data_IF_468972562076
#
_entry.id   IF_468972562076
#
_cell.length_a   1.000
_cell.length_b   1.000
_cell.length_c   1.000
_cell.angle_alpha   90.00
_cell.angle_beta   90.00
_cell.angle_gamma   90.00
#
_symmetry.space_group_name_H-M   'P 1'
#
loop_
_entity.id
_entity.type
_entity.pdbx_description
1 polymer ?
#
# COMPACT_ATOMS: atom_id res chain seq x y z
N UNK A 1 22.96 -36.31 83.55
CA UNK A 1 21.94 -35.01 84.13
C UNK A 1 22.08 -34.11 82.64
N UNK A 2 20.42 -33.95 82.57
CA UNK A 2 19.73 -33.25 81.94
C UNK A 2 18.11 -33.28 81.13
N UNK A 3 17.52 -32.79 82.49
CA UNK A 3 15.94 -32.65 82.05
C UNK A 3 15.69 -31.55 81.31
N UNK A 4 15.00 -32.13 80.24
CA UNK A 4 13.43 -31.69 79.53
C UNK A 4 13.15 -30.31 80.18
N UNK A 5 12.51 -29.69 79.29
CA UNK A 5 11.02 -29.16 79.13
C UNK A 5 10.55 -27.63 78.83
N UNK A 6 10.30 -27.79 78.14
CA UNK A 6 9.00 -26.05 77.77
C UNK A 6 8.68 -25.12 78.42
N UNK A 7 8.27 -23.66 77.60
CA UNK A 7 7.23 -23.05 77.50
C UNK A 7 7.55 -22.29 76.08
N UNK A 8 6.96 -22.50 74.93
CA UNK A 8 5.60 -21.23 73.96
C UNK A 8 5.34 -19.84 73.89
N UNK A 9 5.19 -19.77 72.93
CA UNK A 9 4.88 -18.31 72.42
C UNK A 9 4.07 -18.19 71.38
N UNK A 10 3.09 -18.47 70.70
CA UNK A 10 2.18 -17.98 69.70
C UNK A 10 2.25 -18.43 68.12
N UNK A 11 1.54 -18.57 67.36
CA UNK A 11 1.33 -18.82 66.26
C UNK A 11 0.26 -17.94 65.61
N UNK A 12 -0.34 -17.28 64.58
CA UNK A 12 0.06 -17.97 62.91
C UNK A 12 0.60 -16.87 62.02
N UNK A 13 1.20 -17.33 60.60
CA UNK A 13 0.08 -17.37 59.49
C UNK A 13 0.93 -18.03 58.28
N UNK A 14 -0.16 -18.94 57.81
CA UNK A 14 0.43 -19.30 56.52
C UNK A 14 1.54 -18.82 55.70
N UNK A 15 2.76 -19.57 55.40
CA UNK A 15 2.94 -18.96 53.89
C UNK A 15 3.53 -20.55 53.01
N UNK A 16 3.12 -21.01 52.19
CA UNK A 16 3.53 -21.29 51.12
C UNK A 16 2.37 -23.06 51.31
N UNK A 17 1.47 -22.60 49.62
CA UNK A 17 1.24 -23.27 48.84
C UNK A 17 0.18 -22.73 47.54
N UNK A 18 1.16 -21.46 46.92
CA UNK A 18 0.57 -21.26 45.48
C UNK A 18 1.08 -21.09 44.09
N UNK A 19 2.95 -21.56 44.39
CA UNK A 19 3.60 -21.82 43.35
C UNK A 19 3.57 -23.39 42.94
N UNK A 20 3.11 -24.20 43.04
CA UNK A 20 2.97 -25.65 42.73
C UNK A 20 1.66 -26.03 41.84
N UNK A 21 0.68 -25.29 41.59
CA UNK A 21 -0.67 -26.30 40.88
C UNK A 21 -0.92 -25.72 39.95
N UNK A 22 -0.08 -24.75 38.66
CA UNK A 22 -0.41 -24.04 37.96
C UNK A 22 0.47 -25.38 36.52
N UNK A 23 1.10 -26.26 36.58
CA UNK A 23 1.61 -26.69 35.70
C UNK A 23 1.53 -28.36 36.11
N UNK A 24 0.34 -28.91 35.61
CA UNK A 24 -0.57 -30.24 35.36
C UNK A 24 -0.79 -29.92 33.24
N UNK A 25 0.13 -30.88 33.09
CA UNK A 25 -0.32 -31.55 31.87
C UNK A 25 -1.18 -30.81 30.78
N UNK A 26 -0.75 -29.69 30.00
CA UNK A 26 -1.43 -29.54 28.54
C UNK A 26 -1.00 -30.71 27.46
N UNK A 27 -1.42 -31.42 27.54
CA UNK A 27 -0.67 -32.44 26.40
C UNK A 27 -1.28 -31.76 24.87
N UNK A 28 -0.73 -32.17 23.86
CA UNK A 28 -1.24 -31.76 22.50
C UNK A 28 -2.52 -31.87 22.24
N UNK A 29 -3.42 -30.87 22.21
CA UNK A 29 -4.83 -31.24 22.20
C UNK A 29 -5.38 -31.05 20.61
N UNK A 30 -5.24 -32.16 20.05
CA UNK A 30 -5.81 -31.69 18.43
C UNK A 30 -7.06 -32.22 18.92
N UNK A 31 -7.83 -31.24 18.60
CA UNK A 31 -9.19 -30.65 18.66
C UNK A 31 -9.20 -29.44 19.17
N UNK A 32 -10.71 -29.23 19.18
CA UNK A 32 -11.17 -28.11 18.77
C UNK A 32 -11.21 -27.04 20.11
N UNK A 33 -10.40 -26.25 20.40
CA UNK A 33 -10.41 -25.35 21.86
C UNK A 33 -11.63 -24.06 21.90
N UNK A 34 -12.12 -23.52 23.10
CA UNK A 34 -12.57 -22.49 23.11
C UNK A 34 -11.48 -21.23 22.75
N UNK A 35 -12.08 -20.25 21.47
CA UNK A 35 -11.25 -19.06 21.49
C UNK A 35 -11.57 -17.89 22.02
N UNK A 36 -11.16 -17.37 22.36
CA UNK A 36 -11.30 -16.06 22.96
C UNK A 36 -10.70 -14.64 21.29
N UNK A 37 -11.12 -13.87 20.73
CA UNK A 37 -11.34 -13.68 19.56
C UNK A 37 -11.43 -11.78 20.07
N UNK A 38 -9.78 -11.38 20.09
CA UNK A 38 -9.58 -9.81 20.04
C UNK A 38 -8.98 -9.17 18.77
N UNK A 39 -9.99 -8.40 18.74
CA UNK A 39 -9.94 -7.45 17.45
C UNK A 39 -9.61 -5.88 17.71
N UNK A 40 -8.62 -5.51 16.42
CA UNK A 40 -8.10 -4.76 16.77
C UNK A 40 -8.93 -3.79 15.42
N UNK A 41 -9.59 -2.97 16.23
CA UNK A 41 -10.88 -2.22 15.32
C UNK A 41 -10.27 -0.96 14.27
N UNK A 42 -8.98 -0.59 14.81
CA UNK A 42 -8.32 0.26 14.12
C UNK A 42 -8.05 0.05 12.57
N UNK A 43 -7.02 -1.45 12.83
CA UNK A 43 -6.65 -2.42 11.39
C UNK A 43 -8.02 -3.03 10.81
N UNK A 44 -8.87 -3.60 11.26
CA UNK A 44 -9.58 -4.21 10.81
C UNK A 44 -11.06 -3.79 10.32
N UNK A 45 -11.72 -3.85 9.09
CA UNK A 45 -13.00 -3.16 8.81
C UNK A 45 -13.99 -3.73 8.98
N UNK A 46 -15.12 -2.88 9.71
CA UNK A 46 -16.17 -3.49 9.68
C UNK A 46 -16.83 -4.74 8.51
N UNK A 47 -16.84 -4.03 7.29
CA UNK A 47 -16.92 -5.36 6.22
C UNK A 47 -16.17 -6.44 6.21
N UNK A 48 -15.08 -6.40 6.88
CA UNK A 48 -14.27 -7.99 7.06
C UNK A 48 -15.12 -8.77 8.69
N UNK A 49 -15.78 -8.40 9.51
CA UNK A 49 -15.53 -8.85 10.63
C UNK A 49 -16.02 -10.28 10.11
N UNK A 50 -17.18 -10.26 9.45
CA UNK A 50 -17.42 -11.89 9.02
C UNK A 50 -16.73 -12.61 8.62
N UNK A 51 -15.74 -12.03 8.09
CA UNK A 51 -14.59 -13.29 7.32
C UNK A 51 -13.42 -13.68 8.63
N UNK A 52 -13.69 -12.22 9.39
CA UNK A 52 -12.33 -12.73 10.64
C UNK A 52 -13.13 -13.91 11.37
N UNK A 53 -14.26 -13.72 11.58
CA UNK A 53 -14.78 -14.53 12.48
C UNK A 53 -15.02 -16.47 12.09
N UNK A 54 -15.14 -16.08 10.64
CA UNK A 54 -15.22 -17.38 9.69
C UNK A 54 -13.92 -18.04 9.91
N UNK A 55 -12.93 -17.16 9.50
CA UNK A 55 -11.91 -17.53 9.64
C UNK A 55 -11.14 -18.58 10.93
N UNK A 56 -11.43 -17.68 12.38
CA UNK A 56 -11.02 -18.60 13.09
C UNK A 56 -11.99 -19.48 13.95
N UNK A 57 -13.46 -19.49 13.61
CA UNK A 57 -14.54 -20.40 13.21
C UNK A 57 -13.92 -22.16 12.66
N UNK A 58 -13.19 -21.83 11.85
CA UNK A 58 -12.25 -22.88 10.99
C UNK A 58 -11.23 -23.51 11.84
N UNK A 59 -10.56 -23.20 12.65
CA UNK A 59 -9.83 -23.87 14.20
C UNK A 59 -10.33 -24.03 15.48
N UNK A 60 -11.72 -23.27 15.94
CA UNK A 60 -12.07 -23.33 17.37
C UNK A 60 -13.26 -23.17 17.27
N UNK A 61 -14.23 -23.15 18.47
CA UNK A 61 -15.22 -22.47 18.76
C UNK A 61 -14.71 -21.65 19.55
N UNK A 62 -15.57 -20.04 18.94
CA UNK A 62 -15.19 -18.52 19.45
C UNK A 62 -16.35 -18.95 20.79
N UNK A 63 -15.63 -18.82 21.82
CA UNK A 63 -16.45 -18.08 23.18
C UNK A 63 -17.02 -17.29 23.11
N UNK A 64 -16.09 -16.27 23.47
CA UNK A 64 -16.24 -14.50 23.27
C UNK A 64 -15.35 -13.98 22.10
N UNK A 65 -15.65 -12.31 21.46
CA UNK A 65 -15.50 -11.98 20.61
C UNK A 65 -15.60 -10.39 21.10
N UNK A 66 -13.97 -9.35 21.39
CA UNK A 66 -14.15 -7.98 21.80
C UNK A 66 -13.86 -7.46 20.34
N UNK A 67 -13.66 -6.22 20.34
CA UNK A 67 -13.34 -5.23 19.66
C UNK A 67 -12.81 -4.07 19.99
N UNK A 68 -11.88 -3.45 19.43
CA UNK A 68 -11.02 -2.69 20.40
C UNK A 68 -11.23 -1.29 19.81
N UNK A 69 -11.55 -0.42 19.97
CA UNK A 69 -11.83 0.92 18.86
C UNK A 69 -11.88 2.63 19.77
N UNK A 70 -11.07 2.90 18.96
CA UNK A 70 -10.89 4.42 19.52
C UNK A 70 -12.19 4.95 19.43
N UNK A 71 -12.52 5.98 20.40
CA UNK A 71 -13.93 6.93 20.75
C UNK A 71 -14.50 7.55 19.10
N UNK A 72 -13.51 7.91 18.65
CA UNK A 72 -13.83 8.27 17.13
C UNK A 72 -14.02 7.31 16.12
N UNK A 73 -13.92 6.61 16.30
CA UNK A 73 -14.28 5.27 15.31
C UNK A 73 -15.50 4.58 15.83
N UNK A 74 -15.65 4.47 17.00
CA UNK A 74 -16.58 4.11 17.74
C UNK A 74 -18.03 3.76 16.75
N UNK A 75 -18.21 5.02 16.15
CA UNK A 75 -19.45 5.68 15.06
C UNK A 75 -19.62 4.05 14.04
N UNK A 76 -18.16 3.76 13.68
CA UNK A 76 -18.29 2.86 12.43
C UNK A 76 -18.86 1.59 12.55
N UNK A 77 -18.92 1.00 13.98
CA UNK A 77 -19.23 -0.09 14.07
C UNK A 77 -20.32 -0.53 14.62
N UNK A 78 -21.16 0.68 14.85
CA UNK A 78 -22.38 0.76 15.51
C UNK A 78 -23.67 -0.27 14.30
N UNK A 79 -23.41 -0.29 13.75
CA UNK A 79 -24.51 -1.46 12.88
C UNK A 79 -24.52 -2.60 12.41
N UNK A 80 -22.97 -3.25 12.74
CA UNK A 80 -22.83 -4.32 12.19
C UNK A 80 -21.95 -5.69 14.30
N UNK A 81 -22.64 -4.78 15.03
CA UNK A 81 -21.78 -5.75 16.06
C UNK A 81 -23.40 -5.95 16.93
N UNK A 82 -24.57 -5.89 16.55
CA UNK A 82 -25.51 -6.71 17.07
C UNK A 82 -26.04 -7.77 16.75
N UNK A 83 -25.18 -8.19 15.21
CA UNK A 83 -25.83 -9.45 15.02
C UNK A 83 -24.78 -10.23 14.69
N UNK A 84 -23.69 -9.88 15.20
CA UNK A 84 -22.28 -10.97 15.59
C UNK A 84 -22.01 -11.68 16.58
N UNK A 85 -22.65 -10.86 17.60
CA UNK A 85 -21.88 -11.50 19.35
C UNK A 85 -20.84 -10.55 19.59
N UNK A 86 -20.75 -9.47 18.93
CA UNK A 86 -18.90 -9.10 19.30
C UNK A 86 -19.05 -7.53 20.18
N UNK A 87 -18.74 -7.74 21.38
CA UNK A 87 -18.45 -6.68 22.57
C UNK A 87 -17.58 -5.83 22.20
N UNK A 88 -18.22 -4.23 21.86
CA UNK A 88 -17.26 -3.52 21.41
C UNK A 88 -16.84 -3.02 23.01
N UNK A 89 -15.16 -3.02 23.15
CA UNK A 89 -14.38 -1.99 23.58
C UNK A 89 -14.49 -0.42 23.07
N UNK A 90 -14.87 0.78 23.64
CA UNK A 90 -14.64 1.87 23.10
C UNK A 90 -13.44 2.12 24.03
N UNK A 91 -12.35 2.81 23.70
CA UNK A 91 -11.33 3.27 24.59
C UNK A 91 -10.84 4.97 24.30
N UNK A 92 -11.06 5.62 25.52
CA UNK A 92 -10.97 7.03 24.87
C UNK A 92 -9.60 7.57 24.88
N UNK A 93 -8.89 8.34 24.21
CA UNK A 93 -7.67 8.76 23.99
C UNK A 93 -7.82 9.98 25.19
N UNK A 94 -6.97 9.95 26.05
CA UNK A 94 -6.72 10.93 27.05
C UNK A 94 -5.28 12.07 26.44
N UNK A 95 -4.81 11.67 26.07
CA UNK A 95 -4.13 12.80 25.17
C UNK A 95 -3.84 12.42 23.63
N UNK A 96 -3.54 13.63 22.99
CA UNK A 96 -2.91 13.86 22.13
C UNK A 96 -1.21 13.74 21.69
N UNK A 97 -1.06 12.14 21.11
CA UNK A 97 -0.16 11.66 20.56
C UNK A 97 1.03 10.69 21.59
N UNK A 98 1.16 9.56 20.30
CA UNK A 98 2.14 8.55 20.13
C UNK A 98 2.01 7.12 20.92
N UNK A 99 0.83 6.96 21.50
CA UNK A 99 0.23 5.92 22.47
C UNK A 99 -1.79 5.14 21.74
N UNK A 100 -1.13 4.26 20.77
CA UNK A 100 -2.67 3.71 20.69
C UNK A 100 -3.09 2.89 21.68
N UNK A 101 -3.88 3.72 22.64
CA UNK A 101 -4.73 2.98 23.54
C UNK A 101 -5.24 2.10 23.34
N UNK A 102 -5.71 2.05 22.29
CA UNK A 102 -6.91 0.38 21.70
C UNK A 102 -5.78 -0.38 21.88
N UNK A 103 -4.38 -0.36 21.21
CA UNK A 103 -4.15 -1.14 21.23
C UNK A 103 -3.27 -1.77 22.79
N UNK A 104 -2.97 -1.21 23.51
CA UNK A 104 -2.71 -1.19 24.99
C UNK A 104 -4.05 -2.33 25.59
N UNK A 105 -5.09 -1.61 25.43
CA UNK A 105 -6.09 -2.47 26.48
C UNK A 105 -5.94 -3.58 25.61
N UNK A 106 -6.35 -3.76 24.76
CA UNK A 106 -6.54 -5.42 23.66
C UNK A 106 -4.99 -6.29 24.10
N UNK A 107 -3.97 -5.77 23.90
CA UNK A 107 -3.02 -6.15 24.80
C UNK A 107 -3.18 -7.13 26.35
N UNK A 108 -3.53 -5.83 27.15
CA UNK A 108 -3.37 -5.77 28.43
C UNK A 108 -5.26 -7.27 28.60
N UNK A 109 -6.13 -6.92 27.66
CA UNK A 109 -7.03 -8.24 28.26
C UNK A 109 -6.81 -9.47 27.62
N UNK A 110 -6.13 -9.60 26.54
CA UNK A 110 -5.05 -10.64 26.22
C UNK A 110 -4.19 -11.73 27.42
N UNK A 111 -3.42 -10.66 27.92
CA UNK A 111 -2.90 -11.48 29.21
C UNK A 111 -3.91 -11.72 30.10
N UNK A 112 -5.07 -10.84 30.69
CA UNK A 112 -5.96 -11.33 31.53
C UNK A 112 -6.64 -12.60 31.32
N UNK A 113 -7.06 -12.57 30.04
CA UNK A 113 -7.71 -14.16 29.77
C UNK A 113 -6.84 -15.00 29.86
N UNK A 114 -5.59 -14.87 29.58
CA UNK A 114 -4.66 -15.71 29.85
C UNK A 114 -4.74 -16.22 31.42
N UNK A 115 -4.64 -15.69 32.04
CA UNK A 115 -4.80 -15.74 33.55
C UNK A 115 -5.88 -16.01 34.25
N UNK A 116 -7.32 -15.44 33.60
CA UNK A 116 -8.66 -16.07 33.97
C UNK A 116 -8.73 -17.50 33.44
N UNK A 117 -8.01 -17.76 31.94
CA UNK A 117 -8.17 -19.06 31.60
C UNK A 117 -9.41 -19.78 31.25
N UNK A 118 -10.59 -18.91 31.15
CA UNK A 118 -11.73 -19.29 30.08
C UNK A 118 -11.66 -19.81 28.86
N UNK A 119 -11.07 -19.56 28.36
CA UNK A 119 -10.57 -19.55 26.59
C UNK A 119 -9.24 -20.54 26.55
N UNK A 120 -9.10 -21.38 25.75
CA UNK A 120 -7.86 -22.32 25.80
C UNK A 120 -7.02 -21.96 24.63
N UNK A 121 -7.49 -20.54 23.84
CA UNK A 121 -6.99 -19.84 23.29
C UNK A 121 -6.85 -18.59 22.73
N UNK A 122 -6.18 -17.65 22.14
CA UNK A 122 -6.65 -16.34 22.08
C UNK A 122 -5.87 -16.26 20.18
N UNK A 123 -7.10 -15.46 20.08
CA UNK A 123 -6.86 -15.17 18.62
C UNK A 123 -6.95 -13.26 18.11
N UNK A 124 -5.86 -13.00 17.78
CA UNK A 124 -5.57 -11.72 17.78
C UNK A 124 -6.10 -10.65 16.42
N UNK A 125 -6.91 -10.43 15.67
CA UNK A 125 -7.33 -9.61 14.07
C UNK A 125 -6.27 -8.84 14.24
N UNK A 126 -5.45 -8.47 13.35
CA UNK A 126 -4.70 -7.40 12.98
C UNK A 126 -4.30 -7.48 11.97
N UNK A 127 -3.65 -6.58 10.93
CA UNK A 127 -2.29 -6.11 10.44
C UNK A 127 -1.41 -5.84 11.23
N UNK A 128 -1.12 -5.51 12.57
CA UNK A 128 -0.33 -4.75 12.76
C UNK A 128 0.92 -5.84 13.70
N UNK A 129 2.19 -6.09 13.01
CA UNK A 129 2.92 -6.63 13.19
C UNK A 129 3.54 -6.63 14.75
N UNK A 130 3.44 -5.59 15.57
CA UNK A 130 3.73 -5.35 16.90
C UNK A 130 2.59 -6.08 17.78
N UNK A 131 1.76 -6.35 17.14
CA UNK A 131 0.90 -7.48 18.42
C UNK A 131 1.73 -8.85 18.52
N UNK A 132 2.71 -9.03 17.43
CA UNK A 132 3.91 -10.07 17.75
C UNK A 132 4.30 -10.54 19.18
N UNK A 133 4.37 -9.76 19.99
CA UNK A 133 4.91 -9.27 21.61
C UNK A 133 3.39 -10.04 22.26
N UNK A 134 2.58 -9.73 21.90
CA UNK A 134 1.04 -10.17 22.99
C UNK A 134 1.19 -11.56 22.26
N UNK A 135 1.13 -12.25 20.83
CA UNK A 135 1.12 -13.27 20.57
C UNK A 135 2.00 -14.64 21.14
N UNK A 136 3.38 -14.14 21.23
CA UNK A 136 4.60 -14.51 22.25
C UNK A 136 4.00 -14.68 23.45
N UNK A 137 3.69 -13.45 24.35
CA UNK A 137 3.50 -14.02 25.48
C UNK A 137 2.19 -14.55 25.74
N UNK A 138 1.16 -15.00 24.89
CA UNK A 138 0.08 -15.88 25.06
C UNK A 138 0.75 -17.40 24.98
N UNK A 139 1.70 -16.95 23.82
CA UNK A 139 2.00 -18.58 23.86
C UNK A 139 3.23 -19.06 24.98
N UNK A 140 4.05 -18.23 25.82
CA UNK A 140 4.59 -18.31 27.31
C UNK A 140 4.15 -17.96 28.14
N UNK A 141 2.71 -17.87 28.44
CA UNK A 141 1.72 -18.17 29.45
C UNK A 141 0.61 -19.42 29.25
N UNK A 142 1.16 -20.43 28.35
CA UNK A 142 0.96 -21.65 28.01
C UNK A 142 -0.70 -21.68 27.31
N UNK A 143 -1.38 -20.69 26.64
CA UNK A 143 -2.34 -20.90 25.80
C UNK A 143 -2.12 -20.62 24.44
N UNK A 144 -2.97 -21.51 23.74
CA UNK A 144 -2.39 -21.18 22.04
C UNK A 144 -2.84 -20.16 21.48
N UNK A 145 -2.23 -19.42 20.45
CA UNK A 145 -2.17 -17.98 20.07
C UNK A 145 -2.23 -17.91 18.67
N UNK A 146 -3.27 -17.24 18.06
CA UNK A 146 -3.42 -17.43 16.59
C UNK A 146 -3.34 -15.90 16.26
N UNK A 147 -2.79 -15.75 15.21
CA UNK A 147 -2.64 -14.55 13.94
C UNK A 147 -3.53 -14.54 13.23
N UNK A 148 -4.45 -13.45 13.23
CA UNK A 148 -5.71 -13.51 12.47
C UNK A 148 -5.20 -12.16 11.43
N UNK A 149 -4.85 -12.41 10.34
CA UNK A 149 -4.71 -11.21 9.51
C UNK A 149 -5.46 -11.18 7.97
N UNK A 150 -5.73 -10.43 7.18
CA UNK A 150 -5.96 -10.43 5.50
C UNK A 150 -5.33 -11.11 4.95
N UNK A 151 -5.54 -11.70 3.61
CA UNK A 151 -4.88 -12.60 2.92
C UNK A 151 -3.97 -11.78 1.90
N UNK A 152 -4.46 -10.27 1.78
CA UNK A 152 -3.80 -9.04 1.09
C UNK A 152 -2.42 -8.29 2.18
N UNK A 153 -2.44 -8.99 3.62
CA UNK A 153 -1.29 -8.34 3.98
C UNK A 153 -0.23 -8.67 3.28
N UNK A 154 0.77 -7.67 2.92
CA UNK A 154 2.39 -8.45 3.16
C UNK A 154 2.96 -9.54 3.59
N UNK A 155 4.14 -10.30 2.64
CA UNK A 155 4.49 -11.54 3.00
C UNK A 155 5.38 -11.62 4.10
N UNK A 156 5.99 -10.57 4.45
CA UNK A 156 7.13 -9.98 5.80
C UNK A 156 5.92 -9.89 6.76
N UNK A 157 5.11 -9.52 6.53
CA UNK A 157 3.28 -9.36 7.81
C UNK A 157 3.13 -10.55 8.37
N UNK A 158 2.86 -11.30 7.18
CA UNK A 158 2.21 -12.65 7.31
C UNK A 158 3.76 -13.33 8.17
N UNK A 159 4.52 -13.39 7.53
CA UNK A 159 5.92 -14.36 8.35
C UNK A 159 6.10 -14.34 10.03
N UNK A 160 6.42 -12.41 10.05
CA UNK A 160 7.05 -12.38 11.37
C UNK A 160 5.55 -12.45 12.45
N UNK A 161 4.41 -12.19 11.92
CA UNK A 161 3.04 -13.06 12.48
C UNK A 161 2.99 -14.20 12.81
N UNK A 162 3.74 -15.01 11.75
CA UNK A 162 3.24 -16.92 11.51
C UNK A 162 4.47 -17.20 12.61
N UNK A 163 5.74 -16.29 12.70
CA UNK A 163 7.11 -16.70 13.79
C UNK A 163 5.87 -16.46 15.29
N UNK A 164 5.20 -15.54 15.10
CA UNK A 164 5.37 -15.38 16.80
C UNK A 164 3.78 -16.13 17.60
N UNK A 165 3.30 -16.06 16.46
CA UNK A 165 1.51 -17.06 16.90
C UNK A 165 1.88 -19.04 16.73
N UNK A 166 1.50 -19.50 16.88
CA UNK A 166 1.38 -21.32 16.92
C UNK A 166 0.45 -21.38 15.72
N UNK A 167 -0.49 -20.55 15.13
CA UNK A 167 -0.88 -20.54 13.88
C UNK A 167 -1.33 -19.38 13.39
N UNK A 168 -1.20 -18.96 11.77
CA UNK A 168 -1.32 -18.09 11.52
C UNK A 168 -2.98 -18.25 10.44
N UNK A 169 -3.82 -17.95 10.39
CA UNK A 169 -5.44 -17.65 9.57
C UNK A 169 -5.46 -16.07 9.22
N UNK A 170 -6.04 -16.60 7.76
CA UNK A 170 -5.93 -15.80 6.68
C UNK A 170 -7.50 -15.65 6.62
N UNK A 171 -7.29 -14.02 6.34
CA UNK A 171 -9.09 -13.88 6.36
C UNK A 171 -9.26 -12.87 4.98
N UNK A 172 -10.63 -12.89 4.05
CA UNK A 172 -10.78 -12.15 3.07
C UNK A 172 -10.46 -12.48 1.78
N UNK A 173 -10.74 -12.37 0.63
CA UNK A 173 -10.22 -12.77 -0.60
C UNK A 173 -8.52 -12.09 -0.21
N UNK A 174 -7.95 -12.87 -1.24
CA UNK A 174 -6.75 -12.20 -1.47
C UNK A 174 -6.88 -11.75 -2.63
N UNK A 175 -6.40 -10.16 -2.87
CA UNK A 175 -6.86 -9.38 -3.79
C UNK A 175 -6.03 -10.13 -5.11
N UNK A 176 -6.95 -10.58 -5.95
CA UNK A 176 -6.88 -11.41 -7.30
C UNK A 176 -6.21 -9.49 -8.10
N UNK A 177 -4.81 -9.61 -7.81
CA UNK A 177 -3.65 -9.28 -8.39
C UNK A 177 -4.62 -9.38 -9.72
N UNK A 178 -4.80 -8.27 -10.14
CA UNK A 178 -5.32 -8.05 -12.10
C UNK A 178 -4.66 -9.17 -12.79
N UNK A 179 -5.76 -10.30 -13.13
CA UNK A 179 -5.18 -11.13 -13.96
C UNK A 179 -4.40 -11.56 -15.21
N UNK A 180 -3.57 -10.48 -15.19
CA UNK A 180 -2.80 -9.02 -16.10
C UNK A 180 -1.46 -8.65 -15.18
N UNK A 181 -0.78 -9.68 -16.39
CA UNK A 181 0.86 -9.33 -15.89
C UNK A 181 0.98 -8.01 -17.09
N UNK A 182 1.85 -7.10 -16.00
CA UNK A 182 2.38 -5.79 -16.90
C UNK A 182 3.81 -5.78 -17.52
N UNK A 183 4.12 -6.20 -18.63
CA UNK A 183 4.95 -6.25 -19.30
C UNK A 183 5.68 -4.94 -19.65
N UNK A 184 6.95 -4.34 -19.36
CA UNK A 184 7.64 -3.24 -19.68
C UNK A 184 8.89 -3.74 -20.50
N UNK A 185 8.46 -3.19 -22.00
CA UNK A 185 9.66 -3.76 -23.05
C UNK A 185 10.28 -2.98 -23.16
N UNK A 186 11.62 -3.33 -22.55
CA UNK A 186 12.68 -2.38 -22.40
C UNK A 186 14.51 -2.38 -23.24
N UNK A 187 13.80 -3.48 -24.43
CA UNK A 187 14.44 -2.93 -25.70
C UNK A 187 13.91 -1.30 -26.69
N UNK A 188 12.62 -1.17 -26.47
CA UNK A 188 12.07 0.46 -26.95
C UNK A 188 11.77 1.05 -25.99
N UNK A 189 12.66 2.35 -26.04
CA UNK A 189 12.35 3.49 -24.96
C UNK A 189 11.14 4.11 -25.38
N UNK A 190 10.42 4.83 -24.24
CA UNK A 190 9.18 5.22 -24.26
C UNK A 190 7.96 4.37 -24.93
N UNK A 191 8.41 2.98 -24.59
CA UNK A 191 7.41 1.97 -24.96
C UNK A 191 5.84 1.96 -24.11
N UNK A 192 5.26 1.35 -24.67
CA UNK A 192 4.05 1.18 -23.79
C UNK A 192 3.90 -0.29 -22.87
N UNK A 193 3.36 -0.53 -21.94
CA UNK A 193 3.20 -1.23 -21.35
C UNK A 193 2.50 -2.28 -22.35
N UNK A 194 2.76 -3.59 -22.07
CA UNK A 194 1.86 -4.79 -22.68
C UNK A 194 1.11 -5.78 -21.77
N UNK A 195 0.26 -5.56 -21.59
CA UNK A 195 -0.57 -6.50 -20.98
C UNK A 195 -0.91 -8.13 -21.39
N UNK A 196 -0.22 -9.09 -20.63
CA UNK A 196 -0.84 -10.06 -20.64
C UNK A 196 -1.74 -11.04 -19.50
N UNK A 197 -2.28 -12.17 -20.48
CA UNK A 197 -3.00 -13.07 -19.47
C UNK A 197 -1.80 -13.62 -18.30
N UNK A 198 -1.56 -13.54 -17.16
CA UNK A 198 -0.72 -14.17 -16.10
C UNK A 198 -0.81 -15.73 -15.72
N UNK A 199 0.10 -16.23 -16.34
CA UNK A 199 0.12 -17.64 -15.82
C UNK A 199 0.03 -17.86 -14.17
N UNK A 200 -0.84 -18.96 -14.16
CA UNK A 200 -0.96 -19.06 -12.57
C UNK A 200 0.38 -19.61 -12.15
N UNK A 201 1.52 -19.36 -11.66
CA UNK A 201 2.22 -19.84 -11.05
C UNK A 201 2.28 -20.24 -9.48
N UNK A 202 1.15 -20.16 -9.41
CA UNK A 202 0.80 -20.76 -7.79
C UNK A 202 1.43 -19.84 -6.77
N UNK A 203 0.94 -20.53 -5.29
CA UNK A 203 1.36 -19.99 -4.62
C UNK A 203 2.43 -20.43 -3.72
N UNK A 204 3.99 -20.02 -4.30
CA UNK A 204 4.99 -20.74 -3.78
C UNK A 204 5.60 -20.10 -2.58
N UNK A 205 5.71 -20.41 -1.26
CA UNK A 205 6.34 -19.31 -0.01
C UNK A 205 7.71 -18.94 -0.60
N UNK A 206 8.02 -17.80 0.04
CA UNK A 206 9.13 -16.94 -0.34
C UNK A 206 10.28 -18.04 0.57
N UNK A 207 11.09 -19.10 -0.33
CA UNK A 207 11.96 -20.12 0.47
C UNK A 207 13.26 -19.16 0.69
N UNK A 208 13.60 -19.80 2.04
CA UNK A 208 15.03 -19.02 2.03
C UNK A 208 15.78 -18.82 0.92
N UNK A 209 15.73 -19.88 0.10
CA UNK A 209 16.63 -19.25 -1.11
C UNK A 209 16.03 -17.97 -2.16
N UNK A 210 14.98 -17.61 -2.08
CA UNK A 210 14.43 -16.58 -2.91
C UNK A 210 15.13 -15.84 -2.25
N UNK A 211 14.89 -15.26 -1.06
CA UNK A 211 15.63 -14.02 -0.29
C UNK A 211 16.98 -14.12 -0.11
N UNK A 212 17.72 -15.39 -0.61
CA UNK A 212 19.03 -15.08 -0.67
C UNK A 212 19.53 -14.64 -1.97
N UNK A 213 18.32 -14.96 -2.88
CA UNK A 213 18.55 -14.42 -4.55
C UNK A 213 18.30 -12.96 -4.74
N UNK A 214 17.39 -12.54 -3.62
CA UNK A 214 17.00 -11.04 -3.56
C UNK A 214 18.15 -10.40 -3.40
N UNK A 215 18.50 -10.80 -2.28
CA UNK A 215 19.97 -9.90 -1.33
C UNK A 215 20.91 -9.97 -2.61
N UNK A 216 21.24 -11.11 -3.02
CA UNK A 216 22.41 -11.53 -4.35
C UNK A 216 22.67 -10.41 -5.69
N UNK A 217 20.89 -10.16 -6.03
CA UNK A 217 20.42 -9.57 -7.13
C UNK A 217 20.36 -7.39 -6.52
N UNK A 218 20.73 -7.56 -5.18
CA UNK A 218 20.67 -5.67 -4.69
C UNK A 218 22.50 -5.93 -4.57
N UNK A 219 22.88 -7.13 -3.89
CA UNK A 219 24.67 -6.38 -4.71
C UNK A 219 24.82 -6.03 -5.65
N UNK A 220 24.67 -7.48 -6.77
CA UNK A 220 25.18 -7.17 -7.79
C UNK A 220 24.36 -5.79 -8.61
N UNK A 221 23.47 -5.53 -8.40
CA UNK A 221 22.88 -4.15 -8.79
C UNK A 221 23.74 -2.71 -7.96
N UNK A 222 23.82 -2.60 -6.53
CA UNK A 222 24.99 -1.84 -6.46
C UNK A 222 26.47 -2.09 -6.48
N UNK A 223 26.80 -3.44 -6.99
CA UNK A 223 28.43 -2.90 -7.78
C UNK A 223 28.39 -2.27 -9.05
N UNK A 224 26.98 -2.78 -10.05
CA UNK A 224 26.95 -2.01 -11.08
C UNK A 224 26.46 -0.42 -10.91
N UNK A 225 26.26 0.15 -9.78
CA UNK A 225 25.75 1.34 -9.70
C UNK A 225 24.15 1.73 -10.02
N UNK A 226 23.13 0.83 -10.31
CA UNK A 226 21.68 1.09 -10.44
C UNK A 226 21.43 1.21 -8.91
N UNK A 227 21.69 0.81 -7.81
CA UNK A 227 21.30 1.14 -6.56
C UNK A 227 22.30 1.98 -5.62
N UNK A 228 21.51 2.39 -4.79
CA UNK A 228 22.05 3.18 -3.90
C UNK A 228 22.61 2.31 -2.36
N UNK A 229 23.29 2.60 -1.63
CA UNK A 229 24.02 2.05 -0.58
C UNK A 229 23.21 2.56 0.67
N UNK A 230 22.44 3.06 1.64
CA UNK A 230 21.22 1.25 1.79
C UNK A 230 20.35 1.63 0.34
N UNK A 231 19.96 0.73 0.06
CA UNK A 231 18.52 0.47 -1.16
C UNK A 231 17.14 0.82 -0.54
N UNK A 232 17.04 2.51 -1.34
CA UNK A 232 15.51 2.66 -0.79
C UNK A 232 14.17 2.33 -0.86
N UNK A 233 13.58 2.18 -0.49
CA UNK A 233 12.25 1.60 -1.13
C UNK A 233 11.35 1.94 -2.47
N UNK A 234 11.25 1.30 -3.21
CA UNK A 234 10.71 0.97 -4.41
C UNK A 234 11.75 1.51 -5.32
N UNK A 235 12.89 1.24 -5.57
CA UNK A 235 14.01 2.14 -6.57
C UNK A 235 14.13 0.47 -7.62
N UNK A 236 14.23 -0.67 -6.76
CA UNK A 236 14.28 -1.72 -7.54
C UNK A 236 13.38 -1.44 -8.26
N UNK A 237 12.48 -1.29 -8.73
CA UNK A 237 12.10 -1.60 -10.10
C UNK A 237 12.54 -0.59 -10.96
N UNK A 238 12.85 0.63 -10.84
CA UNK A 238 13.50 1.69 -12.01
C UNK A 238 14.90 1.10 -11.54
N UNK A 239 15.72 0.60 -11.30
CA UNK A 239 16.52 -0.24 -11.63
C UNK A 239 16.54 -1.29 -12.38
N UNK A 240 16.12 -2.26 -12.09
CA UNK A 240 15.29 -3.29 -12.89
C UNK A 240 15.50 -2.81 -14.43
N UNK A 241 14.45 -2.18 -14.69
CA UNK A 241 14.28 -1.14 -15.88
C UNK A 241 15.70 -0.60 -16.55
N UNK A 242 16.35 0.04 -15.96
CA UNK A 242 17.48 0.88 -16.26
C UNK A 242 18.62 -0.58 -16.88
N UNK A 243 18.48 -1.10 -16.05
CA UNK A 243 19.85 -3.01 -16.43
C UNK A 243 18.95 -3.73 -17.38
N UNK A 244 18.17 -3.86 -17.01
CA UNK A 244 17.15 -4.40 -17.96
C UNK A 244 17.87 -3.64 -20.01
N UNK A 245 17.24 -2.40 -20.13
CA UNK A 245 17.78 -1.95 -20.91
C UNK A 245 19.49 -1.84 -21.57
N UNK A 246 19.92 -1.41 -20.58
CA UNK A 246 21.43 -1.48 -20.79
C UNK A 246 22.39 -3.04 -21.26
N UNK A 247 21.66 -3.51 -20.45
CA UNK A 247 22.01 -5.12 -20.76
C UNK A 247 21.14 -5.51 -21.87
N UNK A 248 20.60 -5.24 -22.65
CA UNK A 248 19.85 -5.45 -24.06
C UNK A 248 18.86 -6.84 -23.33
N UNK A 249 18.15 -7.10 -22.47
CA UNK A 249 17.68 -8.33 -21.61
C UNK A 249 16.10 -8.17 -21.92
N UNK A 250 15.54 -7.76 -23.01
CA UNK A 250 14.57 -7.37 -23.56
C UNK A 250 12.80 -6.66 -22.36
N UNK A 251 12.16 -7.97 -22.06
CA UNK A 251 10.92 -7.64 -21.39
C UNK A 251 11.09 -7.73 -20.41
N UNK A 252 10.48 -6.81 -18.98
CA UNK A 252 10.83 -6.67 -17.73
C UNK A 252 9.16 -6.59 -17.34
N UNK A 253 8.94 -7.83 -16.56
CA UNK A 253 7.72 -8.11 -15.93
C UNK A 253 7.57 -6.84 -14.46
N UNK A 254 6.81 -5.53 -15.02
CA UNK A 254 6.38 -4.66 -13.66
C UNK A 254 5.18 -5.00 -12.99
N UNK A 255 4.67 -5.78 -13.23
CA UNK A 255 3.27 -6.09 -12.23
C UNK A 255 3.06 -7.79 -12.63
N UNK A 256 3.24 -8.51 -11.64
CA UNK A 256 3.45 -8.34 -10.24
C UNK A 256 5.13 -8.21 -10.24
N UNK A 257 5.67 -7.27 -9.75
CA UNK A 257 7.06 -7.15 -9.06
C UNK A 257 7.85 -8.29 -8.50
N UNK A 258 7.34 -8.92 -8.08
CA UNK A 258 8.02 -10.21 -7.71
C UNK A 258 8.10 -10.89 -8.61
N UNK A 259 7.52 -11.71 -9.83
CA UNK A 259 7.60 -12.37 -10.64
C UNK A 259 8.71 -11.33 -11.32
N UNK A 260 8.62 -10.24 -11.82
CA UNK A 260 10.12 -8.82 -12.62
C UNK A 260 11.17 -9.53 -11.69
N UNK A 261 11.53 -9.77 -10.08
CA UNK A 261 12.34 -9.98 -9.64
C UNK A 261 12.87 -11.58 -9.62
N UNK A 262 11.60 -12.39 -9.91
CA UNK A 262 12.19 -13.39 -10.10
C UNK A 262 12.97 -13.67 -11.51
N UNK A 263 12.06 -13.27 -12.22
CA UNK A 263 12.59 -13.27 -13.71
C UNK A 263 13.91 -12.43 -14.17
N UNK A 264 14.32 -11.26 -13.21
CA UNK A 264 15.98 -10.54 -13.27
C UNK A 264 16.76 -11.91 -12.82
N UNK A 265 16.56 -12.65 -11.35
CA UNK A 265 17.31 -13.40 -11.04
C UNK A 265 17.63 -14.19 -12.02
N UNK A 266 16.48 -15.18 -12.56
CA UNK A 266 16.70 -15.88 -13.41
C UNK A 266 17.58 -16.07 -14.53
N UNK A 267 17.81 -14.83 -14.93
CA UNK A 267 18.65 -14.13 -16.39
C UNK A 267 20.09 -13.57 -15.44
N UNK A 268 20.15 -13.37 -14.38
CA UNK A 268 21.40 -12.98 -14.04
C UNK A 268 22.32 -13.79 -13.70
N UNK A 269 21.60 -14.83 -12.93
CA UNK A 269 22.38 -16.60 -12.87
C UNK A 269 23.95 -16.60 -13.77
N UNK A 270 23.70 -16.42 -15.47
CA UNK A 270 23.97 -16.33 -16.33
C UNK A 270 24.55 -15.31 -17.33
N UNK A 271 25.98 -14.80 -16.56
CA UNK A 271 26.41 -13.93 -16.86
C UNK A 271 26.71 -14.13 -18.24
N UNK A 272 26.61 -12.85 -19.18
CA UNK A 272 27.28 -12.92 -20.67
C UNK A 272 29.06 -12.65 -20.42
N UNK A 273 29.61 -13.30 -21.58
CA UNK A 273 31.18 -13.40 -21.28
C UNK A 273 31.77 -12.08 -20.96
N UNK A 274 31.39 -11.35 -21.60
CA UNK A 274 31.91 -9.85 -21.60
C UNK A 274 31.16 -9.33 -19.51
N UNK A 275 30.19 -9.97 -19.06
CA UNK A 275 30.06 -9.51 -17.67
C UNK A 275 28.40 -8.40 -18.17
N UNK A 276 28.69 -7.88 -16.89
CA UNK A 276 26.92 -6.81 -16.90
C UNK A 276 27.54 -5.62 -16.78
N UNK A 277 27.03 -4.52 -18.13
CA UNK A 277 27.33 -3.27 -17.74
C UNK A 277 26.83 -2.48 -16.76
N UNK A 278 27.53 -1.47 -16.64
CA UNK A 278 27.41 -0.58 -15.20
C UNK A 278 26.21 0.52 -15.86
N UNK A 279 25.50 0.83 -14.80
CA UNK A 279 24.98 1.93 -14.87
C UNK A 279 25.24 3.24 -15.82
N UNK A 280 24.68 3.24 -17.29
CA UNK A 280 24.54 4.43 -17.93
C UNK A 280 24.79 5.92 -17.55
N UNK A 281 23.89 6.10 -16.59
CA UNK A 281 23.47 7.10 -15.57
C UNK A 281 23.04 8.35 -16.43
N UNK A 282 22.57 8.02 -17.67
CA UNK A 282 21.43 8.88 -18.81
C UNK A 282 20.37 8.59 -19.11
N UNK A 283 19.56 7.82 -17.82
CA UNK A 283 18.50 6.87 -18.29
C UNK A 283 17.31 7.13 -16.74
N UNK A 284 16.38 7.92 -17.48
CA UNK A 284 15.15 8.14 -16.96
C UNK A 284 13.84 7.21 -16.33
N UNK A 285 13.43 6.55 -15.24
CA UNK A 285 12.92 6.04 -14.87
C UNK A 285 11.56 6.37 -14.15
N UNK A 286 10.59 6.47 -14.23
CA UNK A 286 9.08 7.22 -14.03
C UNK A 286 7.93 6.41 -14.29
N UNK A 287 7.24 6.35 -13.17
CA UNK A 287 6.00 6.03 -13.39
C UNK A 287 4.78 6.31 -12.45
N UNK A 288 3.16 6.28 -13.70
CA UNK A 288 2.21 6.82 -12.71
C UNK A 288 1.91 6.18 -11.38
N UNK A 289 1.06 7.29 -10.30
CA UNK A 289 1.12 6.66 -9.06
C UNK A 289 -0.41 6.40 -9.36
N UNK A 290 -0.80 5.21 -9.43
CA UNK A 290 -2.09 4.24 -9.81
C UNK A 290 -2.72 4.56 -8.80
N UNK A 291 -3.95 4.44 -8.38
CA UNK A 291 -5.44 3.78 -8.01
C UNK A 291 -5.76 3.09 -8.61
N UNK A 292 -5.43 1.87 -7.99
CA UNK A 292 -6.29 0.77 -8.44
C UNK A 292 -7.05 0.92 -10.30
N UNK A 293 -6.39 0.90 -11.51
CA UNK A 293 -6.80 0.16 -12.57
C UNK A 293 -8.24 -0.76 -12.57
N UNK A 294 -8.95 -0.67 -12.44
CA UNK A 294 -10.52 -1.73 -12.61
C UNK A 294 -10.23 -2.23 -14.16
N UNK A 295 -9.98 -1.97 -15.05
CA UNK A 295 -9.79 -2.88 -16.14
C UNK A 295 -8.50 -3.00 -17.02
N UNK A 296 -8.36 -4.10 -17.93
CA UNK A 296 -7.16 -3.64 -19.02
C UNK A 296 -6.82 -2.73 -19.69
N UNK A 297 -7.74 -2.33 -20.51
CA UNK A 297 -8.51 -1.34 -21.49
C UNK A 297 -8.12 0.21 -21.22
N UNK A 298 -8.11 0.74 -19.80
CA UNK A 298 -7.89 1.29 -19.11
C UNK A 298 -6.77 2.19 -19.04
N UNK A 299 -5.34 1.21 -19.27
CA UNK A 299 -4.15 1.23 -19.37
C UNK A 299 -3.39 1.41 -20.43
N UNK A 300 -4.20 0.68 -21.31
CA UNK A 300 -3.32 0.52 -22.59
C UNK A 300 -3.08 2.25 -23.69
N UNK A 301 -4.62 2.76 -22.86
CA UNK A 301 -4.42 4.09 -23.79
C UNK A 301 -3.53 5.52 -23.06
N UNK A 302 -3.16 5.23 -21.78
CA UNK A 302 -2.68 6.30 -21.02
C UNK A 302 -1.29 6.37 -20.81
N UNK A 303 -0.52 5.70 -21.33
CA UNK A 303 0.72 5.97 -21.32
C UNK A 303 1.67 5.38 -19.99
N UNK A 304 1.59 4.47 -19.40
CA UNK A 304 2.21 3.30 -18.77
C UNK A 304 3.84 4.11 -18.09
N UNK A 305 4.45 3.66 -17.20
CA UNK A 305 5.90 3.45 -17.19
C UNK A 305 6.46 4.15 -18.08
N UNK A 306 7.20 5.23 -18.01
CA UNK A 306 8.34 5.60 -18.58
C UNK A 306 9.53 4.93 -18.34
N UNK A 307 10.62 4.48 -19.61
CA UNK A 307 11.94 4.44 -19.70
C UNK A 307 12.31 5.21 -20.55
N UNK A 308 13.22 6.42 -20.57
CA UNK A 308 13.96 7.14 -21.54
C UNK A 308 15.45 7.86 -21.07
N UNK A 309 15.59 8.64 -22.19
CA UNK A 309 16.86 9.01 -21.99
C UNK A 309 16.36 10.56 -21.33
N UNK A 310 17.48 10.68 -20.53
CA UNK A 310 17.67 12.04 -19.59
C UNK A 310 18.28 13.16 -20.80
N UNK A 311 17.66 13.58 -21.72
CA UNK A 311 17.24 14.62 -22.57
C UNK A 311 16.87 16.05 -21.89
N UNK A 312 17.05 17.28 -22.73
CA UNK A 312 16.72 18.82 -22.68
C UNK A 312 15.04 18.77 -22.65
N UNK A 313 14.76 17.91 -23.68
CA UNK A 313 12.85 17.40 -23.64
C UNK A 313 12.03 16.70 -22.80
N UNK A 314 13.17 16.07 -21.62
CA UNK A 314 12.70 15.04 -20.45
C UNK A 314 11.16 15.37 -19.88
N UNK A 315 10.97 16.64 -19.52
CA UNK A 315 10.22 17.05 -18.94
C UNK A 315 8.37 17.41 -19.94
N UNK A 316 9.28 17.50 -21.30
CA UNK A 316 7.88 17.63 -22.32
C UNK A 316 7.37 16.50 -22.58
N UNK A 317 8.62 15.31 -22.45
CA UNK A 317 8.11 14.25 -23.04
C UNK A 317 7.13 13.57 -21.56
N UNK A 318 7.54 13.79 -20.02
CA UNK A 318 6.41 13.12 -19.03
C UNK A 318 5.70 13.92 -18.90
N UNK A 319 5.33 15.12 -19.36
CA UNK A 319 4.29 15.46 -19.08
C UNK A 319 2.99 15.22 -20.66
N UNK A 320 3.62 14.74 -21.87
CA UNK A 320 2.66 14.20 -22.31
C UNK A 320 2.02 12.68 -22.27
N UNK A 321 3.43 11.77 -21.72
CA UNK A 321 3.37 10.69 -21.27
C UNK A 321 2.14 10.50 -20.09
N UNK A 322 2.25 11.47 -19.22
CA UNK A 322 1.11 11.94 -17.92
C UNK A 322 -0.21 12.31 -18.34
N UNK A 323 -0.11 12.49 -19.60
CA UNK A 323 -1.45 13.18 -19.82
C UNK A 323 -1.52 15.24 -19.87
N UNK A 324 -0.92 15.71 -19.22
CA UNK A 324 -0.51 17.08 -18.92
C UNK A 324 -0.45 17.87 -20.65
N UNK A 325 -0.17 17.00 -21.58
CA UNK A 325 0.60 17.91 -22.84
C UNK A 325 -0.23 16.70 -23.83
N UNK A 326 -0.28 17.58 -24.55
CA UNK A 326 -0.68 17.05 -26.39
C UNK A 326 0.38 16.98 -27.58
N UNK A 327 0.70 16.07 -28.49
CA UNK A 327 0.79 16.61 -29.60
C UNK A 327 0.37 18.32 -30.02
N UNK A 328 1.65 18.45 -30.54
CA UNK A 328 1.48 20.22 -30.42
C UNK A 328 0.99 21.05 -29.58
N UNK A 329 0.82 20.72 -28.47
CA UNK A 329 0.80 21.83 -27.74
C UNK A 329 2.36 22.05 -26.99
N UNK A 330 3.14 22.74 -27.61
CA UNK A 330 4.68 23.12 -27.43
C UNK A 330 5.06 24.31 -27.14
N UNK A 331 4.27 25.14 -26.87
CA UNK A 331 4.37 27.34 -27.22
C UNK A 331 4.70 27.18 -25.47
N UNK A 332 5.20 28.29 -24.94
CA UNK A 332 5.98 28.12 -24.00
C UNK A 332 4.70 28.77 -23.20
N UNK A 333 3.55 29.51 -23.38
CA UNK A 333 2.52 29.09 -22.29
C UNK A 333 1.85 28.11 -21.77
N UNK A 334 1.66 27.03 -22.80
CA UNK A 334 1.16 25.82 -22.44
C UNK A 334 2.11 24.69 -22.02
N UNK A 335 2.74 24.76 -22.56
CA UNK A 335 4.68 24.25 -21.20
C UNK A 335 4.32 24.76 -19.34
N UNK A 336 3.99 25.88 -19.85
CA UNK A 336 3.74 26.62 -18.16
C UNK A 336 2.61 26.39 -17.70
N UNK A 337 1.43 26.21 -18.24
CA UNK A 337 0.60 25.87 -17.44
C UNK A 337 0.27 24.81 -17.00
N UNK A 338 0.91 22.98 -18.06
CA UNK A 338 1.10 22.21 -18.31
C UNK A 338 1.98 22.11 -16.38
N UNK A 339 3.05 22.73 -16.48
CA UNK A 339 3.87 22.51 -15.33
C UNK A 339 2.95 23.01 -14.22
N UNK A 340 2.29 24.21 -13.97
CA UNK A 340 1.70 24.36 -13.12
C UNK A 340 0.26 23.28 -12.62
N UNK A 341 -0.49 22.87 -13.53
CA UNK A 341 -1.42 21.56 -13.29
C UNK A 341 -0.73 20.17 -12.79
N UNK A 342 0.66 20.23 -13.26
CA UNK A 342 1.23 19.31 -12.89
C UNK A 342 2.00 19.52 -11.26
N UNK A 343 2.11 20.63 -10.89
CA UNK A 343 2.57 20.94 -9.62
C UNK A 343 1.37 20.82 -8.41
N UNK A 344 -0.08 21.21 -9.35
CA UNK A 344 -1.11 21.37 -7.96
C UNK A 344 -1.32 19.75 -7.85
N UNK A 345 -1.21 18.95 -9.01
CA UNK A 345 -2.07 17.75 -8.58
C UNK A 345 -1.02 16.90 -7.83
N UNK A 346 0.48 17.53 -7.95
CA UNK A 346 1.38 16.38 -7.11
C UNK A 346 2.58 16.59 -6.21
N UNK A 347 1.57 18.86 -5.92
CA UNK A 347 2.34 19.34 -4.59
C UNK A 347 3.09 18.63 -3.53
N UNK A 348 1.85 17.63 -3.07
CA UNK A 348 3.13 17.28 -1.51
C UNK A 348 3.95 16.57 -2.06
N UNK A 349 4.51 15.85 -3.17
CA UNK A 349 4.81 14.92 -3.71
C UNK A 349 6.55 15.71 -3.76
N UNK A 350 5.61 17.03 -4.76
CA UNK A 350 7.13 17.75 -4.88
C UNK A 350 7.61 18.64 -3.75
N UNK A 351 7.21 18.95 -2.99
CA UNK A 351 7.36 19.58 -1.86
C UNK A 351 8.71 18.71 -1.09
N UNK A 352 8.26 17.26 -1.10
CA UNK A 352 8.98 16.48 -0.83
C UNK A 352 10.41 16.09 -1.22
N UNK A 353 10.23 16.85 -2.60
CA UNK A 353 11.86 16.69 -3.60
C UNK A 353 12.42 18.24 -3.41
N UNK A 354 11.79 18.87 -2.84
CA UNK A 354 12.66 20.52 -2.42
C UNK A 354 11.81 21.00 -2.89
N UNK A 355 10.93 21.33 -3.90
CA UNK A 355 10.66 22.54 -4.69
C UNK A 355 8.98 23.08 -3.48
N UNK A 356 9.05 24.41 -3.43
CA UNK A 356 8.57 25.02 -2.17
C UNK A 356 7.33 25.54 -2.76
N UNK A 357 7.80 26.15 -3.64
CA UNK A 357 6.85 26.65 -4.15
C UNK A 357 6.77 27.14 -5.77
N UNK A 358 5.50 27.52 -6.40
CA UNK A 358 5.42 27.94 -7.72
C UNK A 358 5.41 28.66 -8.26
N UNK A 359 5.36 29.66 -7.04
CA UNK A 359 5.12 31.60 -7.23
C UNK A 359 6.63 31.83 -6.95
N UNK A 360 7.44 31.16 -6.47
CA UNK A 360 9.35 31.46 -6.37
C UNK A 360 9.44 31.39 -8.08
N UNK A 361 8.52 31.03 -8.63
CA UNK A 361 9.51 30.20 -10.12
C UNK A 361 9.01 31.68 -11.58
N UNK A 362 10.28 32.32 -11.66
CA UNK A 362 10.28 33.64 -12.56
C UNK A 362 9.79 33.07 -14.24
N UNK A 363 10.19 32.65 -14.64
CA UNK A 363 9.78 31.70 -15.94
C UNK A 363 9.73 30.55 -16.22
N UNK A 364 8.98 30.13 -17.26
CA UNK A 364 8.33 28.57 -17.96
C UNK A 364 10.07 27.54 -17.96
N UNK A 365 11.19 28.51 -18.33
CA UNK A 365 12.53 27.67 -17.67
C UNK A 365 12.69 27.02 -16.95
N UNK A 366 12.69 28.12 -15.91
CA UNK A 366 13.07 27.66 -14.50
C UNK A 366 12.41 26.33 -13.74
N UNK A 367 10.95 26.43 -14.40
CA UNK A 367 10.08 25.54 -13.61
C UNK A 367 10.51 24.14 -14.68
N UNK A 368 10.75 24.56 -15.41
CA UNK A 368 11.56 23.12 -16.10
C UNK A 368 12.55 22.45 -15.73
N UNK A 369 13.30 23.68 -15.63
CA UNK A 369 14.65 22.77 -15.04
C UNK A 369 14.75 22.26 -13.81
N UNK A 370 13.83 22.76 -12.85
CA UNK A 370 13.51 22.27 -11.60
C UNK A 370 13.07 20.89 -11.74
N UNK A 371 11.73 20.85 -12.86
CA UNK A 371 11.16 19.86 -12.47
C UNK A 371 12.47 18.85 -13.51
N UNK A 372 13.22 19.12 -14.10
CA UNK A 372 14.54 18.25 -14.47
C UNK A 372 15.19 17.50 -13.80
N UNK A 373 15.69 18.39 -12.93
CA UNK A 373 16.52 18.02 -11.52
C UNK A 373 15.34 17.43 -11.04
N UNK A 374 14.60 17.84 -10.60
CA UNK A 374 13.66 16.10 -9.78
C UNK A 374 13.82 14.85 -10.70
N UNK A 375 13.21 14.87 -11.92
CA UNK A 375 12.71 13.31 -12.70
C UNK A 375 14.49 12.93 -12.83
N UNK A 376 15.49 13.60 -12.69
CA UNK A 376 17.00 13.03 -13.31
C UNK A 376 17.47 12.60 -11.64
N UNK A 377 16.88 13.27 -10.11
CA UNK A 377 17.12 12.78 -9.38
C UNK A 377 17.43 11.27 -9.13
N UNK A 378 19.28 10.85 -9.18
CA UNK A 378 19.64 9.13 -9.52
C UNK A 378 18.42 8.10 -8.21
N UNK A 379 18.60 8.72 -7.04
CA UNK A 379 18.06 7.82 -5.81
C UNK A 379 16.91 8.17 -5.03
N UNK A 380 15.86 8.35 -6.33
CA UNK A 380 14.24 8.49 -6.10
C UNK A 380 13.82 7.66 -6.69
N UNK A 381 12.93 6.99 -6.70
CA UNK A 381 11.47 6.13 -7.53
C UNK A 381 10.63 7.39 -8.03
N UNK A 382 10.21 7.94 -8.91
CA UNK A 382 9.79 8.72 -9.47
C UNK A 382 8.34 8.78 -9.51
N UNK A 383 7.33 9.15 -8.89
CA UNK A 383 5.78 7.92 -9.12
C UNK A 383 5.24 9.48 -8.90
N UNK A 384 4.01 9.55 -10.08
CA UNK A 384 3.71 10.76 -9.86
C UNK A 384 2.14 10.80 -10.58
N UNK A 385 1.26 11.59 -9.92
CA UNK A 385 -0.12 11.32 -10.55
C UNK A 385 -0.40 12.08 -12.17
N UNK A 386 -0.98 11.64 -12.90
CA UNK A 386 -1.75 11.89 -13.93
C UNK A 386 -2.32 12.95 -14.04
N UNK A 387 -3.02 13.68 -14.99
CA UNK A 387 -3.40 14.46 -15.32
C UNK A 387 -5.11 13.72 -15.38
N UNK A 388 -6.26 15.00 -15.13
CA UNK A 388 -7.71 14.12 -14.77
C UNK A 388 -8.06 13.23 -16.28
N UNK A 389 -8.42 12.28 -15.73
CA UNK A 389 -9.24 11.29 -16.79
C UNK A 389 -10.54 12.09 -17.19
N UNK A 390 -9.90 12.28 -19.04
CA UNK A 390 -11.15 13.16 -19.91
C UNK A 390 -12.44 12.09 -19.45
N UNK A 391 -12.35 10.73 -19.42
CA UNK A 391 -13.65 10.02 -19.10
C UNK A 391 -14.64 9.91 -17.85
N UNK A 392 -13.81 10.26 -16.87
CA UNK A 392 -14.70 11.08 -15.91
C UNK A 392 -15.10 12.24 -16.06
N UNK A 393 -14.90 12.99 -17.17
CA UNK A 393 -15.52 14.15 -17.09
C UNK A 393 -16.95 14.28 -18.31
N UNK A 394 -16.10 13.33 -19.56
CA UNK A 394 -17.44 12.50 -20.11
C UNK A 394 -18.53 12.38 -19.34
N UNK A 395 -18.25 11.45 -18.29
CA UNK A 395 -19.66 11.03 -17.26
C UNK A 395 -20.42 12.35 -16.79
N UNK A 396 -19.33 12.93 -16.23
CA UNK A 396 -20.16 14.34 -15.23
C UNK A 396 -20.76 15.06 -16.41
N UNK A 397 -20.61 15.19 -17.26
CA UNK A 397 -21.11 16.23 -18.59
C UNK A 397 -22.42 15.67 -18.87
N UNK A 398 -22.30 13.88 -18.95
CA UNK A 398 -23.94 13.43 -19.22
C UNK A 398 -24.41 13.85 -18.05
N UNK A 399 -23.90 13.50 -16.79
CA UNK A 399 -24.89 13.68 -15.67
C UNK A 399 -25.61 14.58 -15.81
N UNK A 400 -24.80 15.72 -15.45
CA UNK A 400 -25.84 17.02 -15.77
C UNK A 400 -26.36 17.38 -16.98
N UNK A 401 -26.27 16.80 -18.05
CA UNK A 401 -26.91 16.91 -19.55
C UNK A 401 -26.35 17.90 -20.68
N UNK A 402 -24.75 18.66 -20.19
CA UNK A 402 -24.28 18.99 -21.08
C UNK A 402 -24.07 18.34 -22.56
N UNK A 403 -23.93 17.08 -22.31
CA UNK A 403 -23.61 16.03 -23.34
C UNK A 403 -24.67 14.96 -23.05
N UNK A 404 -25.27 14.98 -24.62
CA UNK A 404 -26.09 13.58 -24.73
C UNK A 404 -25.42 12.54 -24.66
N UNK A 405 -24.15 11.77 -24.97
CA UNK A 405 -23.78 10.77 -24.61
C UNK A 405 -22.13 10.96 -24.61
N UNK A 406 -21.64 9.69 -23.70
CA UNK A 406 -20.26 9.96 -23.32
C UNK A 406 -18.98 10.06 -24.83
N UNK A 407 -19.37 9.25 -25.37
CA UNK A 407 -18.96 8.81 -26.79
C UNK A 407 -18.44 10.19 -27.94
N UNK A 408 -19.36 11.34 -27.74
CA UNK A 408 -19.54 12.69 -28.08
C UNK A 408 -18.04 12.49 -29.22
N UNK A 409 -17.62 13.35 -30.08
CA UNK A 409 -17.14 13.49 -30.88
C UNK A 409 -15.86 14.67 -30.14
N UNK A 410 -14.42 15.00 -30.10
CA UNK A 410 -13.33 15.37 -29.40
C UNK A 410 -13.75 17.30 -29.62
N UNK A 411 -14.22 17.58 -30.73
CA UNK A 411 -15.00 18.78 -30.93
C UNK A 411 -15.58 19.25 -30.33
N UNK A 412 -17.08 18.65 -30.00
CA UNK A 412 -18.24 18.72 -29.56
C UNK A 412 -18.22 19.34 -27.56
N UNK A 413 -17.32 17.88 -27.21
CA UNK A 413 -16.45 17.88 -25.98
C UNK A 413 -16.01 19.47 -25.61
N UNK A 414 -15.17 20.14 -26.17
CA UNK A 414 -14.50 21.38 -26.28
C UNK A 414 -15.22 21.99 -26.23
N UNK A 415 -16.63 22.42 -26.83
CA UNK A 415 -17.42 23.30 -26.70
C UNK A 415 -18.62 22.99 -25.66
N UNK A 416 -18.76 22.13 -25.47
CA UNK A 416 -19.53 21.95 -23.98
C UNK A 416 -18.50 21.98 -23.32
N UNK A 417 -17.21 22.13 -22.82
CA UNK A 417 -16.35 22.02 -21.41
C UNK A 417 -16.63 24.00 -21.82
N UNK A 418 -16.20 24.90 -22.82
CA UNK A 418 -16.12 26.33 -22.88
C UNK A 418 -17.74 26.57 -22.68
N UNK A 419 -18.82 26.01 -22.97
CA UNK A 419 -20.21 27.00 -22.29
C UNK A 419 -20.13 26.36 -20.91
N UNK A 420 -19.95 25.38 -20.30
CA UNK A 420 -19.81 24.89 -19.13
C UNK A 420 -18.87 26.41 -18.34
N UNK A 421 -17.82 26.68 -18.50
CA UNK A 421 -16.81 27.66 -18.05
C UNK A 421 -17.13 28.57 -18.27
N UNK A 422 -17.83 29.58 -19.53
CA UNK A 422 -18.48 30.32 -19.26
C UNK A 422 -19.17 30.79 -18.45
N UNK A 423 -19.97 30.24 -18.03
CA UNK A 423 -21.39 30.10 -17.13
C UNK A 423 -20.79 29.90 -16.15
N UNK A 424 -19.90 29.24 -15.45
CA UNK A 424 -19.46 29.13 -14.21
C UNK A 424 -18.50 30.07 -13.78
N UNK A 425 -17.53 30.24 -14.65
CA UNK A 425 -16.42 31.13 -14.82
C UNK A 425 -16.23 32.52 -15.54
N UNK A 426 -17.36 33.05 -15.61
CA UNK A 426 -17.04 34.25 -16.97
C UNK A 426 -16.43 35.12 -16.81
N UNK A 427 -15.59 35.55 -15.68
CA UNK A 427 -14.44 35.94 -15.68
C UNK A 427 -12.52 35.80 -15.78
N UNK A 428 -12.69 34.33 -15.69
CA UNK A 428 -11.46 33.88 -15.89
C UNK A 428 -11.15 33.57 -17.32
N UNK A 429 -9.89 33.57 -17.94
CA UNK A 429 -9.00 33.56 -18.79
C UNK A 429 -9.42 31.79 -18.93
N UNK A 430 -9.68 31.27 -20.34
CA UNK A 430 -9.56 30.24 -20.72
C UNK A 430 -8.40 29.01 -21.14
N UNK A 431 -8.54 28.42 -20.50
CA UNK A 431 -6.82 27.48 -20.01
C UNK A 431 -6.58 27.16 -21.51
N UNK A 432 -5.14 27.17 -21.55
CA UNK A 432 -4.37 27.22 -23.30
C UNK A 432 -4.22 25.41 -23.64
N UNK A 433 -4.29 24.50 -22.41
CA UNK A 433 -4.03 23.79 -22.77
C UNK A 433 -5.36 22.59 -22.56
N UNK A 434 -5.62 21.70 -22.79
CA UNK A 434 -6.72 20.59 -23.05
C UNK A 434 -6.84 19.69 -21.69
N UNK A 435 -5.48 19.31 -20.81
CA UNK A 435 -5.83 18.54 -19.77
C UNK A 435 -6.29 20.04 -18.76
N UNK A 436 -5.64 21.41 -18.52
CA UNK A 436 -6.51 22.14 -17.86
C UNK A 436 -7.75 22.35 -17.82
N UNK A 437 -8.27 22.73 -19.16
CA UNK A 437 -10.00 22.52 -19.81
C UNK A 437 -10.42 21.40 -18.82
N UNK A 438 -9.95 19.84 -19.05
CA UNK A 438 -10.76 18.78 -18.71
C UNK A 438 -10.70 19.43 -16.98
N UNK A 439 -9.51 19.41 -15.97
CA UNK A 439 -9.44 19.30 -15.12
C UNK A 439 -10.51 20.70 -14.30
N UNK A 440 -10.26 21.94 -14.72
CA UNK A 440 -11.04 22.92 -14.54
C UNK A 440 -12.48 22.51 -13.95
N UNK A 441 -12.89 21.82 -15.52
CA UNK A 441 -14.54 21.64 -15.61
C UNK A 441 -14.75 20.31 -14.59
N UNK A 442 -13.55 19.73 -14.31
CA UNK A 442 -14.10 18.83 -13.57
C UNK A 442 -14.55 19.39 -11.71
N UNK A 443 -13.41 20.91 -11.49
CA UNK A 443 -13.08 21.10 -10.21
C UNK A 443 -15.00 22.01 -10.26
N UNK A 444 -15.32 22.48 -10.95
CA UNK A 444 -16.88 22.99 -11.28
C UNK A 444 -17.57 22.45 -11.23
N UNK A 445 -17.48 21.08 -11.47
CA UNK A 445 -18.84 20.52 -11.08
C UNK A 445 -18.69 18.99 -9.98
N UNK A 446 -17.65 19.18 -9.20
CA UNK A 446 -17.37 18.58 -8.26
C UNK A 446 -17.95 19.23 -6.83
N UNK A 447 -17.48 20.76 -7.28
CA UNK A 447 -17.71 21.88 -6.00
C UNK A 447 -19.59 21.95 -5.62
N UNK A 448 -20.38 20.76 -6.84
CA UNK A 448 -21.61 21.66 -6.75
C UNK A 448 -22.32 20.77 -5.61
N UNK A 449 -22.85 21.62 -5.03
CA UNK A 449 -23.80 20.63 -3.99
C UNK A 449 -25.25 19.28 -4.39
N UNK A 450 -25.23 19.92 -5.83
CA UNK A 450 -26.52 19.21 -6.15
C UNK A 450 -26.49 18.14 -6.76
N UNK A 451 -24.81 18.01 -6.91
CA UNK A 451 -24.21 16.83 -7.66
C UNK A 451 -23.95 15.50 -6.53
N UNK A 452 -23.76 15.37 -5.74
CA UNK A 452 -23.81 14.48 -4.47
C UNK A 452 -24.71 13.48 -4.06
N UNK A 453 -26.10 13.73 -4.77
CA UNK A 453 -27.24 13.02 -4.46
C UNK A 453 -26.96 11.72 -5.65
#
# INVERSE_FOLDING_TARGET
MNCRVAMRLTSPCMGGSLRRRILRSWGPLRGCGSLAVLIDGDNVSPASLQSVLQAVRSVGQIKYSRIYVNQHKALLWKDQLAEQGVETVVVPQLSSGLKDPADIMLAVDAVEECLKGTALGIAVASEDVDFAIVLRKVRQLGRRSFAVTPARSTSRCQELLRSAADELLLFGERPSISKVAEHLDTSCLDSNVELAEQVDLGDQPLTEERQRSMEKLEELLQGLGYLPKPPQRGIMLAALAKFFHANGLGRLTIRPLHEGLTQAFSLMERPPAGGWAPDPKNLAFLKPKEVEAKSPDEEATQGGPLLTYISEDLVQRVLRRFGYLQAGEESPGQVMEAVELFWDRNRKELQKCGWQAMEATRSASDARETLHQIFTEPHRLQVWRRAAKEARLRRRLKEVGEIRHADVPRPELVEAMRRLLQIRAPREELPKIYAAHVARCLRHLESDPSSRK
#
